data_IF_608581423808
#
_entry.id   IF_608581423808
#
_cell.length_a   1.000
_cell.length_b   1.000
_cell.length_c   1.000
_cell.angle_alpha   90.00
_cell.angle_beta   90.00
_cell.angle_gamma   90.00
#
_symmetry.space_group_name_H-M   'P 1'
#
loop_
_entity.id
_entity.type
_entity.pdbx_description
1 polymer ?
#
# COMPACT_ATOMS: atom_id res chain seq x y z
N UNK A 1 52.43 38.53 14.43
CA UNK A 1 52.59 38.00 13.22
C UNK A 1 52.67 36.56 12.94
N UNK A 2 52.70 36.19 11.83
CA UNK A 2 52.28 35.14 11.42
C UNK A 2 51.10 34.02 11.34
N UNK A 3 49.99 34.18 10.20
CA UNK A 3 49.31 33.31 9.90
C UNK A 3 49.57 31.94 8.62
N UNK A 4 49.09 30.88 9.28
CA UNK A 4 49.28 30.11 8.24
C UNK A 4 48.41 28.70 8.49
N UNK A 5 47.25 28.78 7.09
CA UNK A 5 46.87 27.96 6.90
C UNK A 5 45.53 26.72 7.91
N UNK A 6 44.28 26.53 7.35
CA UNK A 6 43.42 25.68 7.37
C UNK A 6 43.83 24.65 6.09
N UNK A 7 43.02 23.32 6.44
CA UNK A 7 41.86 22.96 6.25
C UNK A 7 41.77 21.76 6.93
N UNK A 8 39.85 22.27 7.16
CA UNK A 8 38.89 21.78 6.41
C UNK A 8 39.09 20.33 5.78
N UNK A 9 39.34 19.68 6.64
CA UNK A 9 38.68 18.38 6.57
C UNK A 9 37.33 17.52 7.53
N UNK A 10 36.15 17.55 7.19
CA UNK A 10 35.60 16.59 6.42
C UNK A 10 35.85 15.35 7.09
N UNK A 11 35.37 14.76 8.14
CA UNK A 11 34.40 13.56 8.61
C UNK A 11 33.18 13.85 8.89
N UNK A 12 32.13 14.07 8.25
CA UNK A 12 31.18 13.11 8.25
C UNK A 12 31.10 11.98 7.57
N UNK A 13 30.90 11.13 9.41
CA UNK A 13 30.93 9.70 9.43
C UNK A 13 29.28 9.60 9.02
N UNK A 14 29.06 9.02 7.95
CA UNK A 14 27.62 8.95 7.49
C UNK A 14 28.46 7.23 6.90
N UNK A 15 27.09 6.43 7.38
CA UNK A 15 27.13 4.79 7.15
C UNK A 15 26.96 4.24 7.98
N UNK A 16 25.75 3.24 7.60
CA UNK A 16 24.38 3.10 6.95
C UNK A 16 23.69 2.30 7.62
N UNK A 17 22.29 2.50 7.63
CA UNK A 17 21.18 2.15 8.46
C UNK A 17 20.96 1.44 7.34
N UNK A 18 21.49 -0.64 7.26
CA UNK A 18 20.84 -1.33 6.80
C UNK A 18 19.45 -1.64 6.93
N UNK A 19 18.54 -0.93 6.59
CA UNK A 19 17.16 -1.73 6.21
C UNK A 19 16.90 -2.05 5.13
N UNK A 20 17.04 -3.66 5.86
CA UNK A 20 16.59 -4.65 4.75
C UNK A 20 15.35 -4.48 4.39
N UNK A 21 14.89 -3.91 3.11
CA UNK A 21 13.73 -4.16 2.25
C UNK A 21 13.16 -5.36 3.25
N UNK A 22 11.90 -5.08 3.57
CA UNK A 22 10.91 -5.75 4.09
C UNK A 22 10.30 -6.37 2.85
N UNK A 23 10.59 -7.45 2.50
CA UNK A 23 9.74 -8.20 1.62
C UNK A 23 8.43 -8.09 1.61
N UNK A 24 7.73 -7.52 1.27
CA UNK A 24 6.09 -7.33 0.81
C UNK A 24 5.55 -8.29 -0.17
N UNK A 25 5.33 -9.22 0.71
CA UNK A 25 4.86 -10.20 0.77
C UNK A 25 2.99 -9.68 0.10
N UNK A 26 2.78 -9.26 -0.55
CA UNK A 26 1.52 -9.13 -1.31
C UNK A 26 0.24 -9.49 -0.62
N UNK A 27 0.26 -9.55 0.48
CA UNK A 27 -1.00 -10.08 1.08
C UNK A 27 -2.04 -9.88 0.20
N UNK A 28 -2.65 -10.10 -0.86
CA UNK A 28 -3.59 -9.91 -1.58
C UNK A 28 -4.95 -10.98 -0.96
N UNK A 29 -5.46 -10.21 0.21
CA UNK A 29 -6.57 -10.52 1.23
C UNK A 29 -8.00 -11.10 -0.44
N UNK A 30 -7.95 -12.28 -0.30
CA UNK A 30 -8.91 -13.03 -1.12
C UNK A 30 -10.08 -13.24 -0.09
N UNK A 31 -9.87 -13.10 0.67
CA UNK A 31 -10.94 -13.12 1.97
C UNK A 31 -12.28 -12.57 2.24
N UNK A 32 -12.86 -12.39 1.34
CA UNK A 32 -14.31 -11.63 1.26
C UNK A 32 -15.21 -12.09 3.08
N UNK A 33 -14.91 -13.19 3.23
CA UNK A 33 -15.57 -13.00 4.35
C UNK A 33 -15.43 -12.59 5.60
N UNK A 34 -13.63 -12.76 5.79
CA UNK A 34 -13.26 -11.54 6.21
C UNK A 34 -13.22 -10.22 5.84
N UNK A 35 -13.15 -10.20 5.21
CA UNK A 35 -13.48 -8.32 4.57
C UNK A 35 -15.04 -7.76 5.47
N UNK A 36 -16.09 -8.59 4.92
CA UNK A 36 -17.00 -8.44 5.45
C UNK A 36 -17.24 -8.28 7.27
N UNK A 37 -16.60 -9.47 7.91
CA UNK A 37 -16.70 -9.09 9.24
C UNK A 37 -16.09 -7.95 10.04
N UNK A 38 -14.49 -7.81 9.36
CA UNK A 38 -13.87 -6.15 9.31
C UNK A 38 -14.98 -4.95 9.08
N UNK A 39 -16.02 -4.99 8.39
CA UNK A 39 -16.76 -3.27 8.25
C UNK A 39 -17.92 -3.49 9.31
N UNK A 40 -17.95 -4.18 10.45
CA UNK A 40 -18.91 -4.30 11.59
C UNK A 40 -20.04 -3.59 11.52
N UNK A 41 -20.90 -4.16 10.18
CA UNK A 41 -22.57 -3.22 9.70
C UNK A 41 -22.56 -1.45 9.32
N UNK A 42 -21.11 -1.41 8.82
CA UNK A 42 -20.48 -0.27 7.31
C UNK A 42 -21.32 -0.37 5.94
N UNK A 43 -22.32 0.01 5.67
CA UNK A 43 -23.38 -0.47 4.96
C UNK A 43 -22.13 -0.31 3.23
N UNK A 44 -21.10 1.11 3.74
CA UNK A 44 -20.35 1.59 2.40
C UNK A 44 -19.40 0.36 2.40
N UNK A 45 -18.47 -0.29 3.32
CA UNK A 45 -17.63 -1.19 3.62
C UNK A 45 -18.26 -2.89 2.83
N UNK A 46 -19.12 -3.02 3.15
CA UNK A 46 -20.04 -4.02 3.14
C UNK A 46 -20.56 -4.32 1.26
N UNK A 47 -20.41 -3.37 1.39
CA UNK A 47 -20.96 -2.90 -0.17
C UNK A 47 -19.78 -2.86 -1.12
N UNK A 48 -18.60 -2.75 -0.80
CA UNK A 48 -17.20 -2.56 -1.50
C UNK A 48 -17.11 -3.75 -1.20
N UNK A 49 -16.76 -5.02 -0.07
CA UNK A 49 -16.72 -5.86 0.13
C UNK A 49 -17.37 -6.74 -1.01
N UNK A 50 -18.84 -6.79 -1.10
CA UNK A 50 -19.55 -7.64 -2.25
C UNK A 50 -19.05 -7.19 -3.43
N UNK A 51 -19.02 -6.24 -4.30
CA UNK A 51 -18.14 -5.60 -5.69
C UNK A 51 -17.40 -6.06 -5.87
N UNK A 52 -16.39 -6.08 -4.84
CA UNK A 52 -14.95 -7.22 -5.01
C UNK A 52 -15.42 -8.44 -4.84
N UNK A 53 -16.04 -8.90 -3.86
CA UNK A 53 -16.28 -10.51 -4.21
C UNK A 53 -16.86 -10.55 -5.83
N UNK A 54 -17.97 -9.82 -6.16
CA UNK A 54 -18.13 -9.84 -7.78
C UNK A 54 -17.06 -9.57 -8.70
N UNK A 55 -16.03 -8.60 -9.04
CA UNK A 55 -15.18 -8.54 -9.54
C UNK A 55 -13.91 -9.65 -9.62
N UNK A 56 -13.90 -10.60 -8.69
CA UNK A 56 -12.73 -11.46 -8.17
C UNK A 56 -11.44 -10.78 -7.77
N UNK A 57 -11.63 -9.62 -7.66
CA UNK A 57 -10.22 -8.74 -7.33
C UNK A 57 -9.32 -9.32 -6.13
N UNK A 58 -8.84 -8.15 -5.93
CA UNK A 58 -8.35 -8.16 -4.43
C UNK A 58 -7.89 -7.20 -3.60
N UNK A 59 -7.87 -7.12 -2.27
CA UNK A 59 -8.17 -6.17 -1.39
C UNK A 59 -6.74 -5.17 -1.48
N UNK A 60 -6.48 -4.20 -1.73
CA UNK A 60 -5.10 -3.36 -1.18
C UNK A 60 -5.14 -2.99 0.00
N UNK A 61 -4.11 -3.36 0.93
CA UNK A 61 -3.88 -3.05 2.27
C UNK A 61 -3.50 -1.46 2.47
N UNK A 62 -4.19 -1.23 3.70
CA UNK A 62 -3.82 0.35 4.13
C UNK A 62 -2.19 1.20 3.79
N UNK A 63 -2.22 2.16 3.63
CA UNK A 63 -1.14 2.58 3.32
C UNK A 63 -0.66 2.07 2.01
N UNK A 64 -0.68 1.25 1.14
CA UNK A 64 0.13 0.83 -0.13
C UNK A 64 -0.93 1.70 -0.62
N UNK A 65 0.35 1.97 -1.74
CA UNK A 65 -0.11 2.97 -3.34
C UNK A 65 -1.62 2.20 -4.05
N UNK A 66 -1.91 2.90 -4.46
CA UNK A 66 -3.17 2.53 -4.94
C UNK A 66 -2.66 2.16 -6.39
N UNK A 67 -1.83 0.41 -6.44
CA UNK A 67 -1.02 0.46 -7.82
C UNK A 67 -1.48 -1.27 -7.82
N UNK A 68 -2.23 -1.63 -9.01
CA UNK A 68 -2.23 -2.61 -9.10
C UNK A 68 -1.46 -3.29 -10.25
N UNK A 69 -0.66 -4.73 -10.47
CA UNK A 69 -0.54 -5.49 -11.30
C UNK A 69 -1.09 -5.23 -12.63
N UNK A 70 -0.23 -5.57 -13.79
CA UNK A 70 -0.62 -6.05 -15.00
C UNK A 70 -1.57 -6.79 -14.84
N UNK A 71 -2.46 -6.42 -15.84
CA UNK A 71 -3.68 -6.89 -16.43
C UNK A 71 -5.00 -6.58 -15.18
N UNK A 72 -4.75 -5.58 -13.92
CA UNK A 72 -5.53 -5.06 -13.20
C UNK A 72 -5.80 -3.83 -13.17
N UNK A 73 -6.87 -2.93 -12.67
CA UNK A 73 -7.19 -2.11 -12.63
C UNK A 73 -7.50 -1.46 -11.39
N UNK A 74 -7.45 -0.48 -10.84
CA UNK A 74 -7.64 0.42 -9.33
C UNK A 74 -9.02 0.17 -9.48
N UNK A 75 -9.87 -0.27 -8.09
CA UNK A 75 -11.52 -0.02 -8.26
C UNK A 75 -11.56 0.51 -6.77
N UNK A 76 -12.65 1.19 -6.64
CA UNK A 76 -13.18 1.50 -5.38
C UNK A 76 -14.72 2.08 -4.82
N UNK A 77 -14.97 1.92 -4.24
CA UNK A 77 -16.35 3.01 -3.59
C UNK A 77 -15.58 4.52 -3.05
N UNK A 78 -16.59 5.65 -3.41
CA UNK A 78 -16.05 6.70 -3.18
C UNK A 78 -16.31 6.91 -1.48
N UNK A 79 -16.32 6.13 -0.82
CA UNK A 79 -16.40 6.18 0.45
C UNK A 79 -15.47 6.78 1.67
N UNK A 80 -15.70 6.95 2.62
CA UNK A 80 -14.52 7.02 3.38
C UNK A 80 -14.17 5.20 4.00
N UNK A 81 -14.69 5.01 4.31
CA UNK A 81 -14.48 3.35 5.18
C UNK A 81 -14.59 1.89 3.84
N UNK A 82 -14.55 2.48 2.44
CA UNK A 82 -14.72 1.65 1.49
C UNK A 82 -13.28 1.30 1.43
N UNK A 83 -13.26 -0.46 1.00
CA UNK A 83 -11.71 -0.92 0.45
C UNK A 83 -11.32 -0.22 -0.65
N UNK A 84 -10.20 -0.35 -0.67
CA UNK A 84 -9.30 0.19 -2.43
C UNK A 84 -9.26 -1.46 -2.60
N UNK A 85 -9.37 -1.83 -3.95
CA UNK A 85 -9.22 -3.03 -4.48
C UNK A 85 -8.72 -2.47 -6.05
N UNK A 86 -8.01 -3.98 -6.64
CA UNK A 86 -7.94 -4.13 -7.77
C UNK A 86 -8.30 -5.06 -8.47
N UNK A 87 -9.49 -4.14 -9.90
CA UNK A 87 -10.19 -5.61 -10.50
C UNK A 87 -9.75 -6.26 -11.81
N UNK A 88 -9.65 -7.44 -12.46
CA UNK A 88 -9.41 -7.45 -13.43
C UNK A 88 -9.82 -6.64 -14.25
N UNK A 89 -8.99 -6.68 -15.96
CA UNK A 89 -9.28 -5.13 -16.74
C UNK A 89 -10.61 -6.19 -17.36
N UNK A 90 -11.14 -5.09 -17.62
CA UNK A 90 -12.60 -5.94 -18.85
C UNK A 90 -11.69 -5.74 -19.81
N UNK A 91 -11.54 -7.21 -20.68
CA UNK A 91 -11.25 -7.07 -21.83
C UNK A 91 -12.50 -7.02 -22.69
#
# INVERSE_FOLDING_TARGET
MQFIFLPAILLFSVSCFSQAPSSFKDVQIRDYKELFKRCNGDSCCESSAKRLEKSGGYVLQEGQPFKCPADYSPDGLKCLNSYRWCSPKKK
#
